data_IF_964372207618
#
_entry.id   IF_964372207618
#
_cell.length_a   1.000
_cell.length_b   1.000
_cell.length_c   1.000
_cell.angle_alpha   90.00
_cell.angle_beta   90.00
_cell.angle_gamma   90.00
#
_symmetry.space_group_name_H-M   'P 1'
#
loop_
_entity.id
_entity.type
_entity.pdbx_description
1 polymer ?
#
# COMPACT_ATOMS: atom_id res chain seq x y z
N UNK A 1 -9.37 -1.07 15.96
CA UNK A 1 -10.15 -1.33 14.32
C UNK A 1 -11.32 -0.42 14.84
N UNK A 2 -11.63 0.29 14.05
CA UNK A 2 -13.02 1.31 13.45
C UNK A 2 -13.71 0.45 13.15
N UNK A 3 -15.53 0.32 13.97
CA UNK A 3 -16.13 -0.41 13.89
C UNK A 3 -16.65 -0.63 12.67
N UNK A 4 -17.31 -1.72 11.94
CA UNK A 4 -17.85 -1.37 10.41
C UNK A 4 -18.73 -1.25 10.72
N UNK A 5 -19.81 -0.04 9.53
CA UNK A 5 -21.35 0.11 9.88
C UNK A 5 -21.88 -0.15 8.36
N UNK A 6 -23.35 -0.52 8.43
CA UNK A 6 -24.10 -0.87 7.22
C UNK A 6 -24.22 0.90 7.56
N UNK A 7 -24.57 1.65 6.19
CA UNK A 7 -24.66 2.93 6.04
C UNK A 7 -26.13 2.69 5.25
N UNK A 8 -26.24 1.92 4.32
CA UNK A 8 -27.47 1.66 3.56
C UNK A 8 -27.97 0.21 3.20
N UNK A 9 -29.27 0.30 3.25
CA UNK A 9 -29.49 -1.08 3.06
C UNK A 9 -29.79 -2.06 4.69
N UNK A 10 -30.87 -2.96 3.99
CA UNK A 10 -31.16 -3.99 5.31
C UNK A 10 -30.69 -5.47 5.20
N UNK A 11 -29.75 -5.28 5.32
CA UNK A 11 -28.71 -6.78 5.58
C UNK A 11 -29.14 -7.93 6.30
N UNK A 12 -29.98 -9.21 6.01
CA UNK A 12 -30.17 -10.59 7.11
C UNK A 12 -28.62 -10.03 8.12
N UNK A 13 -28.89 -10.56 9.03
CA UNK A 13 -27.58 -10.91 10.42
C UNK A 13 -26.93 -11.95 9.47
N UNK A 14 -27.17 -12.86 8.70
CA UNK A 14 -26.50 -13.77 8.16
C UNK A 14 -25.70 -13.67 6.79
N UNK A 15 -26.25 -12.25 6.30
CA UNK A 15 -25.34 -12.10 5.22
C UNK A 15 -24.45 -11.06 5.97
N UNK A 16 -24.70 -10.20 6.55
CA UNK A 16 -23.50 -9.34 7.79
C UNK A 16 -22.34 -10.32 8.52
N UNK A 17 -22.95 -11.59 8.94
CA UNK A 17 -22.17 -12.36 9.39
C UNK A 17 -21.09 -12.45 8.65
N UNK A 18 -21.24 -13.03 6.84
CA UNK A 18 -20.75 -13.59 5.79
C UNK A 18 -19.60 -12.54 5.48
N UNK A 19 -20.04 -11.30 5.32
CA UNK A 19 -19.24 -10.64 4.77
C UNK A 19 -18.53 -10.18 6.12
N UNK A 20 -18.84 -9.74 7.45
CA UNK A 20 -17.41 -10.06 8.40
C UNK A 20 -16.42 -11.06 8.29
N UNK A 21 -17.27 -12.28 8.13
CA UNK A 21 -16.11 -13.42 8.09
C UNK A 21 -14.98 -13.03 6.86
N UNK A 22 -15.72 -12.33 5.77
CA UNK A 22 -14.84 -12.60 4.25
C UNK A 22 -13.91 -11.03 4.44
N UNK A 23 -14.08 -10.10 5.36
CA UNK A 23 -13.82 -9.29 5.42
C UNK A 23 -12.26 -9.38 6.44
N UNK A 24 -12.45 -9.90 7.41
CA UNK A 24 -11.68 -9.95 8.41
C UNK A 24 -10.85 -10.89 8.03
N UNK A 25 -11.26 -12.33 7.46
CA UNK A 25 -10.14 -13.76 6.68
C UNK A 25 -9.04 -12.40 5.78
N UNK A 26 -9.58 -11.46 4.74
CA UNK A 26 -8.48 -10.56 3.98
C UNK A 26 -7.95 -9.86 4.62
N UNK A 27 -8.50 -9.25 6.00
CA UNK A 27 -7.48 -8.39 6.74
C UNK A 27 -6.25 -9.35 7.32
N UNK A 28 -6.84 -10.13 7.72
CA UNK A 28 -6.06 -11.46 8.20
C UNK A 28 -4.85 -11.77 7.46
N UNK A 29 -5.36 -12.28 6.18
CA UNK A 29 -4.54 -12.52 5.25
C UNK A 29 -3.32 -11.22 4.83
N UNK A 30 -4.11 -10.48 4.46
CA UNK A 30 -2.97 -9.15 4.89
C UNK A 30 -1.65 -9.21 5.28
N UNK A 31 -2.26 -9.27 6.64
CA UNK A 31 -1.37 -8.67 8.16
C UNK A 31 -0.36 -9.99 7.42
N UNK A 32 -0.35 -10.91 7.97
CA UNK A 32 0.29 -12.13 7.41
C UNK A 32 1.43 -12.10 6.15
N UNK A 33 0.65 -11.66 5.51
CA UNK A 33 1.60 -11.35 3.91
C UNK A 33 2.53 -10.05 4.38
N UNK A 34 2.05 -9.11 4.77
CA UNK A 34 3.08 -8.26 5.29
C UNK A 34 3.81 -8.42 6.64
N UNK A 35 3.84 -9.22 7.71
CA UNK A 35 4.82 -9.80 8.06
C UNK A 35 5.58 -10.55 7.75
N UNK A 36 5.49 -11.58 6.37
CA UNK A 36 6.12 -12.07 6.20
C UNK A 36 7.48 -11.88 4.88
N UNK A 37 6.94 -10.23 4.38
CA UNK A 37 7.22 -9.65 3.71
C UNK A 37 8.38 -8.87 4.81
N UNK A 38 8.40 -8.30 5.52
CA UNK A 38 9.14 -7.92 6.73
C UNK A 38 10.12 -8.86 7.33
N UNK A 39 9.87 -10.30 7.47
CA UNK A 39 10.55 -11.27 7.56
C UNK A 39 11.41 -11.80 6.53
N UNK A 40 11.45 -11.82 5.59
CA UNK A 40 11.98 -11.63 4.03
C UNK A 40 13.42 -10.54 3.45
N UNK A 41 12.86 -9.39 4.83
CA UNK A 41 13.89 -8.43 3.95
C UNK A 41 13.39 -7.53 2.90
N UNK A 42 12.49 -7.65 2.46
CA UNK A 42 11.82 -7.45 0.82
C UNK A 42 10.50 -7.05 0.67
N UNK A 43 9.82 -6.13 1.57
CA UNK A 43 8.01 -6.23 0.87
C UNK A 43 8.58 -4.93 0.07
N UNK A 44 8.31 -5.20 -1.12
CA UNK A 44 7.36 -4.03 -1.84
C UNK A 44 6.29 -3.42 -1.56
N UNK A 45 6.90 -1.94 -1.52
CA UNK A 45 5.67 -0.53 -1.01
C UNK A 45 4.55 -0.71 -2.60
N UNK A 46 3.10 -0.94 -1.17
CA UNK A 46 2.33 -0.77 -1.47
C UNK A 46 2.50 0.05 -3.17
N UNK A 47 1.59 0.12 -4.04
CA UNK A 47 1.89 0.55 -5.40
C UNK A 47 1.28 2.32 -4.87
N UNK A 48 0.28 2.59 -3.79
CA UNK A 48 -0.33 3.61 -3.25
C UNK A 48 1.17 3.98 -2.22
N UNK A 49 1.82 3.31 -1.73
CA UNK A 49 2.45 3.80 -0.18
C UNK A 49 4.11 4.11 -0.73
N UNK A 50 4.36 3.41 -1.96
CA UNK A 50 5.30 3.67 -2.70
C UNK A 50 6.32 5.42 -2.73
N UNK A 51 7.04 5.59 -1.58
CA UNK A 51 7.34 6.92 -1.16
C UNK A 51 8.32 7.36 -2.67
N UNK A 52 9.33 6.11 -3.15
CA UNK A 52 10.12 6.49 -4.08
C UNK A 52 9.63 6.74 -5.30
N UNK A 53 8.43 6.67 -6.15
CA UNK A 53 7.22 7.40 -6.78
C UNK A 53 6.87 8.91 -6.53
N UNK A 54 7.00 9.05 -5.28
CA UNK A 54 7.00 10.77 -5.13
C UNK A 54 8.32 11.58 -5.26
N UNK A 55 9.55 10.76 -5.11
CA UNK A 55 10.83 11.36 -5.13
C UNK A 55 11.41 11.59 -6.39
N UNK A 56 11.73 13.11 -6.70
CA UNK A 56 12.42 13.10 -8.05
C UNK A 56 13.54 11.96 -8.35
N UNK A 57 13.42 10.74 -9.67
CA UNK A 57 14.37 10.06 -9.55
C UNK A 57 16.38 10.91 -9.24
N UNK A 58 16.85 10.40 -8.83
CA UNK A 58 18.33 10.77 -9.17
C UNK A 58 18.97 10.40 -10.25
N UNK A 59 19.45 11.84 -11.03
CA UNK A 59 20.43 11.60 -12.65
C UNK A 59 20.81 10.28 -12.39
N UNK A 60 20.89 9.71 -13.52
CA UNK A 60 21.79 8.45 -13.70
C UNK A 60 23.30 8.88 -14.26
N UNK A 61 24.43 8.26 -13.89
CA UNK A 61 25.56 9.11 -14.49
C UNK A 61 25.34 8.65 -15.79
N UNK A 62 25.93 9.66 -16.99
CA UNK A 62 25.90 9.60 -18.41
C UNK A 62 26.66 10.61 -18.67
N UNK A 63 26.64 10.99 -20.22
CA UNK A 63 27.61 12.05 -20.87
C UNK A 63 26.67 13.03 -21.11
N UNK A 64 27.13 14.28 -20.92
CA UNK A 64 26.69 15.35 -20.29
C UNK A 64 25.51 15.98 -19.44
N UNK A 65 25.07 15.06 -18.30
CA UNK A 65 24.74 14.76 -16.87
C UNK A 65 25.18 16.22 -16.87
N UNK A 66 26.54 16.11 -16.44
CA UNK A 66 26.73 18.14 -15.78
C UNK A 66 26.91 19.03 -16.48
N UNK A 67 26.02 18.56 -17.69
CA UNK A 67 25.51 20.70 -17.96
C UNK A 67 24.59 21.18 -17.40
N UNK A 68 23.60 20.12 -17.61
CA UNK A 68 22.89 20.42 -17.11
C UNK A 68 21.96 20.49 -15.98
N UNK A 69 23.77 20.15 -14.80
CA UNK A 69 22.79 20.57 -13.24
C UNK A 69 23.48 21.95 -12.90
N UNK A 70 22.87 22.76 -13.36
CA UNK A 70 22.89 24.06 -13.15
C UNK A 70 22.07 23.98 -11.60
N UNK A 71 22.28 25.20 -11.02
CA UNK A 71 21.79 25.47 -9.54
C UNK A 71 20.72 26.22 -9.71
N UNK A 72 19.48 25.42 -9.63
CA UNK A 72 17.82 26.52 -10.00
C UNK A 72 18.18 27.18 -8.69
N UNK A 73 18.05 28.48 -8.84
CA UNK A 73 18.01 29.41 -7.48
C UNK A 73 16.35 29.22 -6.80
#
# INVERSE_FOLDING_TARGET
MTPIQVLHGQPTPEELATVLAVVSARAAAAQAAAEAARRAGGGPASAWNDRARRMRHTPKPGLNVWRTSGWAG
#
